data_IF_496658416903
#
_entry.id   IF_496658416903
#
_cell.length_a   1.000
_cell.length_b   1.000
_cell.length_c   1.000
_cell.angle_alpha   90.00
_cell.angle_beta   90.00
_cell.angle_gamma   90.00
#
_symmetry.space_group_name_H-M   'P 1'
#
loop_
_entity.id
_entity.type
_entity.pdbx_description
1 polymer ?
#
# COMPACT_ATOMS: atom_id res chain seq x y z
N UNK A 1 11.19 0.72 -4.62
CA UNK A 1 12.07 1.54 -2.62
C UNK A 1 13.40 1.49 -3.01
N UNK A 2 13.88 2.10 -3.45
CA UNK A 2 15.42 2.44 -3.51
C UNK A 2 15.99 1.54 -1.77
N UNK A 3 17.73 1.59 -1.68
CA UNK A 3 18.31 1.24 -1.07
C UNK A 3 18.60 2.46 -0.25
N UNK A 4 19.19 3.04 0.98
CA UNK A 4 19.44 3.92 1.25
C UNK A 4 20.84 3.81 1.95
N UNK A 5 21.68 4.65 2.90
CA UNK A 5 22.76 5.31 3.43
C UNK A 5 22.80 5.75 5.13
N UNK A 6 23.45 5.04 5.67
CA UNK A 6 23.65 5.52 6.68
C UNK A 6 24.31 6.76 6.83
N UNK A 7 23.99 8.16 7.68
CA UNK A 7 24.24 9.16 7.16
C UNK A 7 26.01 9.42 8.11
N UNK A 8 26.20 8.27 9.37
CA UNK A 8 27.11 8.50 9.94
C UNK A 8 28.46 6.86 8.80
N UNK A 9 28.18 6.21 8.56
CA UNK A 9 29.55 5.62 7.97
C UNK A 9 29.14 5.00 6.45
N UNK A 10 28.26 5.44 5.96
CA UNK A 10 27.94 4.79 4.55
C UNK A 10 27.24 3.23 3.94
N UNK A 11 27.28 2.93 5.13
CA UNK A 11 26.70 1.53 5.27
C UNK A 11 25.12 1.42 5.04
N UNK A 12 24.84 0.37 3.89
CA UNK A 12 23.47 0.32 3.32
C UNK A 12 22.36 -0.01 4.52
N UNK A 13 21.28 1.05 4.31
CA UNK A 13 19.52 0.92 4.87
C UNK A 13 18.75 0.67 4.30
N UNK A 14 18.09 -0.54 4.86
CA UNK A 14 17.20 -1.15 4.30
C UNK A 14 15.76 0.07 4.75
N UNK A 15 14.50 0.08 4.39
CA UNK A 15 13.37 1.45 4.47
C UNK A 15 13.15 1.17 6.50
N UNK A 16 13.18 0.07 6.68
CA UNK A 16 12.31 -0.33 8.01
C UNK A 16 13.84 -0.36 9.26
N UNK A 17 15.02 -0.27 8.49
CA UNK A 17 15.61 -0.17 9.53
C UNK A 17 15.80 1.12 10.56
N UNK A 18 15.56 0.98 11.53
CA UNK A 18 16.21 2.08 12.95
C UNK A 18 17.31 2.05 13.52
N UNK A 19 18.55 1.31 13.25
CA UNK A 19 19.94 1.31 13.60
C UNK A 19 20.68 0.74 11.97
N UNK A 20 21.40 1.22 12.27
CA UNK A 20 22.73 0.73 11.33
C UNK A 20 23.50 -0.44 12.32
N UNK A 21 23.02 -1.33 11.46
CA UNK A 21 23.47 -2.79 12.03
C UNK A 21 25.31 -2.69 11.72
N UNK A 22 26.21 -1.69 11.18
CA UNK A 22 26.96 -1.70 11.59
C UNK A 22 27.90 -1.02 12.14
N UNK A 23 27.68 0.57 12.06
CA UNK A 23 27.98 1.36 13.26
C UNK A 23 27.27 1.36 14.39
N UNK A 24 26.37 0.98 14.57
CA UNK A 24 25.06 0.89 15.74
C UNK A 24 24.34 2.29 15.86
N UNK A 25 24.96 2.96 15.27
CA UNK A 25 24.08 4.70 15.16
C UNK A 25 22.68 4.20 14.96
N UNK A 26 21.89 5.21 15.69
CA UNK A 26 20.20 5.17 15.31
C UNK A 26 19.80 6.13 14.48
N UNK A 27 19.33 5.85 13.75
CA UNK A 27 18.60 6.41 12.47
C UNK A 27 16.93 6.61 12.36
N UNK A 28 16.31 7.95 12.05
CA UNK A 28 15.37 7.99 11.54
C UNK A 28 14.93 8.52 9.71
N UNK A 29 14.13 7.70 9.18
CA UNK A 29 13.68 8.11 7.83
C UNK A 29 12.99 9.43 7.78
N UNK A 30 13.63 10.79 6.94
CA UNK A 30 13.47 12.21 6.81
C UNK A 30 12.27 11.32 5.48
N UNK A 31 11.07 11.84 5.68
CA UNK A 31 9.92 12.03 4.36
C UNK A 31 10.16 12.89 3.66
N UNK A 32 10.85 14.20 4.00
CA UNK A 32 10.73 15.58 2.73
C UNK A 32 12.11 14.92 1.94
N UNK A 33 12.93 14.41 2.02
CA UNK A 33 14.57 14.65 1.82
C UNK A 33 14.77 13.23 1.38
N UNK A 34 13.63 12.59 1.48
CA UNK A 34 13.74 10.50 1.16
C UNK A 34 14.95 9.89 1.48
N UNK A 35 15.84 10.37 3.02
CA UNK A 35 16.75 9.72 3.82
C UNK A 35 16.79 9.57 4.81
N UNK A 36 17.54 8.95 5.24
CA UNK A 36 17.99 8.49 6.52
C UNK A 36 18.55 10.03 7.20
N UNK A 37 18.42 10.25 8.53
CA UNK A 37 19.11 11.06 9.33
C UNK A 37 19.61 10.51 10.60
N UNK A 38 20.52 11.48 11.69
CA UNK A 38 20.65 10.30 12.78
C UNK A 38 19.69 10.70 13.54
N UNK A 39 19.51 10.32 14.68
CA UNK A 39 18.50 10.13 15.70
C UNK A 39 18.69 11.39 17.10
N UNK A 40 19.84 11.57 17.64
CA UNK A 40 20.40 11.92 18.30
C UNK A 40 21.07 13.92 17.87
N UNK A 41 21.26 13.89 16.52
CA UNK A 41 21.33 15.49 15.94
C UNK A 41 19.89 16.28 16.54
N UNK A 42 20.39 17.61 16.35
CA UNK A 42 19.33 18.87 17.19
C UNK A 42 18.48 18.99 16.21
N UNK A 43 17.17 18.83 16.46
CA UNK A 43 16.03 18.82 15.40
C UNK A 43 15.56 17.67 14.63
N UNK A 44 16.23 16.41 15.87
CA UNK A 44 15.61 14.96 15.31
C UNK A 44 14.08 14.25 16.05
N UNK A 45 13.29 15.11 15.50
CA UNK A 45 11.99 14.36 16.36
C UNK A 45 11.79 12.84 15.93
N UNK A 46 11.22 12.13 16.88
CA UNK A 46 10.58 11.05 17.03
C UNK A 46 9.25 10.89 17.05
N UNK A 47 8.55 9.47 16.19
CA UNK A 47 7.08 9.77 16.45
C UNK A 47 6.75 9.19 17.48
N UNK A 48 5.97 9.37 17.99
CA UNK A 48 5.89 8.90 18.96
C UNK A 48 5.12 7.36 18.75
N UNK A 49 4.51 6.61 18.16
CA UNK A 49 4.70 5.05 17.36
C UNK A 49 6.30 4.61 17.02
N UNK A 50 7.37 5.39 17.31
CA UNK A 50 8.26 4.97 17.22
C UNK A 50 8.28 3.12 18.75
N UNK A 51 7.81 3.27 19.62
CA UNK A 51 7.81 2.23 20.61
C UNK A 51 6.67 1.15 20.58
N UNK A 52 5.48 2.10 19.76
CA UNK A 52 4.30 0.94 19.79
C UNK A 52 4.08 0.21 17.89
N UNK A 53 4.69 0.81 17.28
CA UNK A 53 4.28 0.22 15.65
C UNK A 53 5.50 0.34 15.79
N UNK A 54 7.01 0.41 15.59
CA UNK A 54 8.45 0.17 15.52
C UNK A 54 8.44 1.24 14.15
N UNK A 55 7.79 2.83 14.22
CA UNK A 55 8.04 3.50 13.47
C UNK A 55 9.63 4.14 13.64
N UNK A 56 9.93 4.24 12.13
CA UNK A 56 11.47 4.92 12.18
C UNK A 56 11.47 6.05 11.65
N UNK A 57 9.83 6.77 11.13
CA UNK A 57 10.15 8.36 10.62
C UNK A 57 10.31 9.34 11.52
N UNK A 58 10.49 10.49 11.39
CA UNK A 58 10.69 11.33 12.17
C UNK A 58 9.61 12.13 11.95
N UNK A 59 9.47 13.19 12.99
CA UNK A 59 7.99 13.94 12.88
C UNK A 59 8.85 15.74 12.37
N UNK A 60 7.74 16.13 12.26
CA UNK A 60 8.04 17.46 11.95
C UNK A 60 7.87 18.90 13.46
N UNK A 61 8.55 19.89 13.64
CA UNK A 61 8.87 20.50 14.83
C UNK A 61 7.19 20.42 15.91
N UNK A 62 7.09 20.23 16.67
CA UNK A 62 5.68 20.40 16.89
C UNK A 62 5.04 19.31 16.55
N UNK A 63 5.41 18.21 16.29
CA UNK A 63 4.15 17.21 15.69
C UNK A 63 4.44 16.17 16.47
N UNK A 64 3.61 15.19 17.22
CA UNK A 64 3.65 13.99 18.05
C UNK A 64 3.70 12.83 16.64
N UNK A 65 3.10 12.86 15.70
CA UNK A 65 3.20 11.61 14.65
C UNK A 65 3.74 12.26 13.41
N UNK A 66 4.62 11.47 13.10
CA UNK A 66 5.07 11.12 11.38
C UNK A 66 3.97 11.51 10.36
N UNK A 67 4.47 12.14 9.10
CA UNK A 67 3.38 12.40 7.71
C UNK A 67 2.52 10.88 7.99
N UNK A 68 3.47 9.68 7.89
CA UNK A 68 2.46 8.47 7.89
C UNK A 68 1.48 8.24 8.77
N UNK A 69 1.96 8.46 9.98
CA UNK A 69 1.56 8.12 10.79
C UNK A 69 -0.06 8.93 11.59
N UNK A 70 0.19 10.08 11.24
CA UNK A 70 -0.57 11.17 10.92
C UNK A 70 -1.75 10.73 10.41
N UNK A 71 -1.97 9.50 9.49
CA UNK A 71 -3.17 9.15 8.96
C UNK A 71 -3.83 8.38 9.40
N UNK A 72 -3.45 8.04 10.22
CA UNK A 72 -4.25 6.78 11.53
C UNK A 72 -5.19 7.70 12.00
N UNK A 73 -6.67 7.34 11.86
CA UNK A 73 -8.03 8.17 12.84
C UNK A 73 -7.66 6.76 13.31
N UNK A 74 -7.91 5.58 13.02
CA UNK A 74 -8.19 4.21 14.18
C UNK A 74 -6.92 3.48 13.96
N UNK A 75 -6.62 3.03 15.29
CA UNK A 75 -5.29 1.76 15.09
C UNK A 75 -6.11 0.82 16.09
N UNK A 76 -5.48 -0.64 15.95
CA UNK A 76 -6.30 -1.49 16.73
C UNK A 76 -5.95 -1.48 17.79
N UNK A 77 -7.19 -2.36 18.91
CA UNK A 77 -7.02 -2.51 20.53
C UNK A 77 -5.83 -3.43 20.58
N UNK A 78 -4.23 -1.91 21.22
CA UNK A 78 -3.24 -2.93 21.57
C UNK A 78 -3.66 -3.99 22.56
N UNK A 79 -4.69 -3.85 23.50
CA UNK A 79 -4.63 -4.48 25.20
C UNK A 79 -5.01 -5.84 24.36
N UNK A 80 -5.45 -6.29 23.33
CA UNK A 80 -5.41 -7.49 22.11
C UNK A 80 -4.50 -8.55 21.83
N UNK A 81 -4.09 -9.45 22.38
CA UNK A 81 -2.75 -10.15 21.79
C UNK A 81 -2.41 -10.16 20.64
N UNK A 82 -1.52 -9.94 20.28
CA UNK A 82 -1.21 -9.94 18.46
C UNK A 82 -1.40 -8.63 17.76
N UNK A 83 -2.18 -8.08 18.24
CA UNK A 83 -2.74 -6.95 17.54
C UNK A 83 -1.71 -6.27 17.44
N UNK A 84 -0.55 -5.54 18.43
CA UNK A 84 0.36 -4.56 17.99
C UNK A 84 1.42 -5.51 17.14
N UNK A 85 1.90 -7.05 17.14
CA UNK A 85 2.41 -7.33 15.57
C UNK A 85 1.63 -7.04 14.27
N UNK A 86 0.39 -7.10 14.03
CA UNK A 86 -0.07 -6.99 13.06
C UNK A 86 -0.42 -5.37 12.87
N UNK A 87 -0.47 -4.57 13.71
CA UNK A 87 0.08 -3.14 13.32
C UNK A 87 1.14 -2.88 12.59
N UNK A 88 2.05 -3.54 13.23
CA UNK A 88 3.61 -3.13 12.98
C UNK A 88 3.71 -3.45 11.63
N UNK A 89 3.31 -4.72 11.05
CA UNK A 89 3.12 -5.33 9.52
C UNK A 89 2.16 -4.61 8.55
N UNK A 90 1.26 -4.10 9.02
CA UNK A 90 0.35 -3.04 8.45
C UNK A 90 1.18 -1.37 8.49
N UNK A 91 1.34 -1.02 9.13
CA UNK A 91 2.23 -0.04 9.36
C UNK A 91 3.31 -0.04 8.21
N UNK A 92 4.16 -0.90 8.29
CA UNK A 92 5.43 -1.16 7.24
C UNK A 92 4.91 -0.74 6.14
N UNK A 93 3.74 -1.71 5.55
CA UNK A 93 3.06 -1.71 4.28
C UNK A 93 2.97 -0.74 4.09
N UNK A 94 1.72 -0.08 4.67
CA UNK A 94 1.11 1.52 4.20
C UNK A 94 2.46 2.58 4.12
N UNK A 95 3.64 2.88 4.84
CA UNK A 95 4.85 3.79 4.83
C UNK A 95 5.12 2.97 3.80
N UNK A 96 5.46 2.04 2.84
CA UNK A 96 5.92 1.64 1.61
C UNK A 96 5.14 2.24 0.69
N UNK A 97 3.66 2.32 0.51
CA UNK A 97 2.96 3.02 -0.23
C UNK A 97 3.03 4.68 -0.02
N UNK A 98 2.88 5.45 1.30
CA UNK A 98 3.01 6.52 1.42
C UNK A 98 4.54 6.89 0.86
N UNK A 99 4.78 6.15 1.50
CA UNK A 99 6.25 6.66 0.59
C UNK A 99 6.79 6.79 -1.38
N UNK A 100 5.89 6.00 -2.09
CA UNK A 100 5.67 5.85 -3.29
C UNK A 100 4.63 7.40 -3.84
N UNK A 101 4.02 7.57 -3.08
CA UNK A 101 3.33 8.75 -3.74
C UNK A 101 3.59 10.11 -3.29
N UNK A 102 4.52 10.19 -1.68
CA UNK A 102 5.95 11.16 -1.92
C UNK A 102 6.95 11.45 -3.09
N UNK A 103 6.97 10.35 -3.47
CA UNK A 103 8.25 10.27 -4.58
C UNK A 103 7.73 10.50 -5.96
N UNK A 104 6.20 10.34 -5.79
CA UNK A 104 5.33 11.17 -7.25
C UNK A 104 5.25 12.53 -7.05
N UNK A 105 5.21 13.10 -6.05
CA UNK A 105 4.81 14.19 -5.71
C UNK A 105 3.05 14.92 -5.24
N UNK A 106 2.35 13.23 -5.13
CA UNK A 106 1.15 12.84 -4.60
C UNK A 106 0.75 13.82 -3.70
N UNK A 107 -0.31 14.59 -3.15
CA UNK A 107 -1.00 14.60 -2.09
C UNK A 107 -0.72 13.71 -0.88
N UNK A 108 -0.59 14.16 -0.13
CA UNK A 108 -0.76 13.48 1.54
C UNK A 108 -1.21 14.04 2.11
N UNK A 109 -2.08 14.25 2.72
CA UNK A 109 -2.53 14.98 4.14
C UNK A 109 -3.24 14.23 4.76
N UNK A 110 -3.23 14.43 6.36
CA UNK A 110 -4.45 13.72 7.25
C UNK A 110 -5.97 14.52 7.35
N UNK A 111 -6.79 13.82 6.78
CA UNK A 111 -8.35 14.45 6.82
C UNK A 111 -8.34 15.64 7.95
N UNK A 112 -9.09 16.72 7.82
CA UNK A 112 -9.35 17.61 8.76
C UNK A 112 -10.84 17.11 9.52
N UNK A 113 -11.68 16.45 8.64
CA UNK A 113 -13.06 16.43 9.42
C UNK A 113 -13.81 15.67 8.43
N UNK A 114 -15.02 14.17 8.87
CA UNK A 114 -15.11 13.25 8.47
C UNK A 114 -15.74 13.93 6.76
N UNK A 115 -15.75 15.48 6.62
CA UNK A 115 -16.46 16.33 5.10
C UNK A 115 -15.37 16.33 4.65
N UNK A 116 -14.02 16.27 4.41
CA UNK A 116 -12.89 16.85 4.15
C UNK A 116 -12.20 15.53 3.04
N UNK A 117 -13.62 15.58 2.17
CA UNK A 117 -12.99 14.48 1.12
C UNK A 117 -11.79 14.52 0.28
N UNK A 118 -10.65 15.51 0.67
CA UNK A 118 -9.26 15.75 0.29
C UNK A 118 -8.31 14.99 0.58
N UNK A 119 -8.82 15.23 2.07
CA UNK A 119 -7.91 14.18 3.18
C UNK A 119 -7.34 12.62 3.40
N UNK A 120 -6.41 12.05 3.41
CA UNK A 120 -6.27 10.78 3.40
C UNK A 120 -6.48 10.29 4.89
N UNK A 121 -6.90 9.38 4.81
CA UNK A 121 -6.91 8.71 6.38
C UNK A 121 -7.06 7.22 6.66
N UNK A 122 -6.59 6.65 7.57
CA UNK A 122 -6.55 5.14 7.47
C UNK A 122 -7.71 4.37 9.22
N UNK A 123 -8.06 2.98 8.94
CA UNK A 123 -8.68 2.84 9.65
C UNK A 123 -8.11 1.27 10.12
N UNK A 124 -7.28 0.95 10.82
CA UNK A 124 -7.10 -0.11 11.36
C UNK A 124 -7.98 -1.02 12.20
N UNK A 125 -8.82 -2.04 11.61
CA UNK A 125 -9.90 -2.67 12.78
C UNK A 125 -9.52 -3.94 12.99
N UNK A 126 -9.92 -4.39 13.70
CA UNK A 126 -9.61 -6.19 14.01
C UNK A 126 -11.27 -6.30 14.61
N UNK A 127 -11.69 -7.75 13.76
CA UNK A 127 -12.50 -8.29 13.79
C UNK A 127 -13.11 -8.63 15.66
N UNK A 128 -14.33 -8.64 15.79
CA UNK A 128 -14.81 -8.12 17.19
C UNK A 128 -14.25 -9.24 17.86
N UNK A 129 -14.06 -9.67 19.02
CA UNK A 129 -13.76 -11.17 19.99
C UNK A 129 -14.95 -11.69 20.05
N UNK A 130 -14.86 -13.31 19.43
CA UNK A 130 -16.55 -13.73 19.64
C UNK A 130 -17.34 -14.33 18.30
N UNK A 131 -16.85 -13.23 17.36
CA UNK A 131 -17.65 -13.31 16.45
C UNK A 131 -17.61 -14.91 15.57
N UNK A 132 -17.66 -16.20 15.97
CA UNK A 132 -17.40 -16.66 15.00
C UNK A 132 -17.63 -16.99 13.92
N UNK A 133 -17.99 -18.37 12.94
CA UNK A 133 -18.04 -17.94 11.68
C UNK A 133 -19.75 -17.36 11.45
N UNK A 134 -20.10 -16.33 11.02
CA UNK A 134 -20.93 -15.60 10.80
C UNK A 134 -20.81 -14.27 11.76
N UNK A 135 -19.53 -13.72 12.68
CA UNK A 135 -19.89 -12.69 13.55
C UNK A 135 -19.88 -11.58 12.19
N UNK A 136 -19.93 -10.53 12.78
CA UNK A 136 -19.30 -8.87 12.24
C UNK A 136 -18.08 -9.01 11.99
N UNK A 137 -18.00 -8.89 10.45
CA UNK A 137 -16.57 -8.93 9.61
C UNK A 137 -16.13 -7.61 9.29
N UNK A 138 -14.85 -6.68 9.59
CA UNK A 138 -14.69 -5.99 9.21
C UNK A 138 -14.59 -5.65 7.84
N UNK A 139 -15.16 -4.84 6.83
CA UNK A 139 -14.90 -4.62 5.22
C UNK A 139 -13.73 -4.00 5.04
N UNK A 140 -13.17 -4.29 4.27
CA UNK A 140 -11.89 -3.57 3.95
C UNK A 140 -12.70 -2.78 2.50
N UNK A 141 -11.92 -1.90 2.50
CA UNK A 141 -12.15 -0.92 0.82
C UNK A 141 -11.51 0.86 1.44
N UNK A 142 -12.33 1.12 0.96
CA UNK A 142 -12.22 2.71 0.47
C UNK A 142 -13.53 3.72 1.23
N UNK A 143 -13.69 5.05 1.28
CA UNK A 143 -14.85 5.81 1.51
C UNK A 143 -14.50 6.67 1.80
N UNK A 144 -14.75 7.66 0.52
CA UNK A 144 -13.98 9.19 1.16
C UNK A 144 -12.94 9.73 1.48
N UNK A 145 -11.91 9.01 0.32
CA UNK A 145 -10.52 9.18 1.70
C UNK A 145 -10.21 8.39 2.74
N UNK A 146 -11.09 7.56 3.45
CA UNK A 146 -10.96 6.79 4.38
C UNK A 146 -10.63 5.44 3.95
N UNK A 147 -9.24 5.09 3.95
CA UNK A 147 -9.16 3.53 3.92
C UNK A 147 -9.25 2.51 4.70
N UNK A 148 -9.96 2.11 4.75
CA UNK A 148 -10.13 0.88 6.47
C UNK A 148 -9.47 -0.46 5.87
N UNK A 149 -9.06 -1.12 6.85
CA UNK A 149 -8.33 -2.27 6.96
C UNK A 149 -8.40 -3.11 7.93
N UNK A 150 -8.93 -4.46 7.52
CA UNK A 150 -8.94 -5.48 8.56
C UNK A 150 -7.23 -6.08 9.16
N UNK A 151 -6.94 -5.53 10.25
CA UNK A 151 -5.52 -6.16 10.48
C UNK A 151 -5.02 -7.42 10.74
N UNK A 152 -6.43 -8.53 10.53
CA UNK A 152 -6.22 -9.63 10.08
C UNK A 152 -5.79 -9.93 8.98
N UNK A 153 -5.71 -9.13 7.86
CA UNK A 153 -5.13 -9.42 6.71
C UNK A 153 -3.18 -9.36 6.99
N UNK A 154 -2.80 -8.76 8.06
CA UNK A 154 -1.53 -8.85 8.41
C UNK A 154 -0.80 -10.56 8.61
N UNK A 155 -1.77 -11.73 9.02
CA UNK A 155 -1.94 -13.06 8.75
C UNK A 155 -1.46 -13.57 7.39
N UNK A 156 -0.19 -13.85 7.65
CA UNK A 156 -0.46 -15.03 6.12
C UNK A 156 -1.11 -15.84 5.85
N UNK A 157 -1.71 -16.62 7.00
CA UNK A 157 -2.30 -17.85 6.75
C UNK A 157 -3.74 -17.47 6.30
N UNK A 158 -4.41 -16.40 6.85
CA UNK A 158 -5.77 -15.54 6.62
C UNK A 158 -5.89 -14.63 4.95
N UNK A 159 -4.31 -14.30 4.92
CA UNK A 159 -4.17 -13.59 3.50
C UNK A 159 -4.63 -15.06 2.54
N UNK A 160 -3.70 -16.19 2.82
CA UNK A 160 -3.87 -17.27 1.54
C UNK A 160 -4.84 -17.56 1.86
N UNK A 161 -6.03 -17.69 3.03
CA UNK A 161 -7.28 -18.25 2.68
C UNK A 161 -8.23 -17.51 2.23
N UNK A 162 -8.04 -16.36 2.16
CA UNK A 162 -8.76 -15.28 1.06
C UNK A 162 -8.42 -15.36 -0.21
N UNK A 163 -7.24 -14.96 -0.34
CA UNK A 163 -6.81 -15.47 -2.03
C UNK A 163 -7.15 -16.67 -2.36
N UNK A 164 -7.23 -17.94 -1.93
CA UNK A 164 -7.86 -18.97 -2.21
C UNK A 164 -9.35 -18.78 -2.52
N UNK A 165 -9.92 -18.24 -1.25
CA UNK A 165 -11.59 -17.90 -1.55
C UNK A 165 -11.74 -17.18 -2.51
N UNK A 166 -11.22 -15.94 -3.16
CA UNK A 166 -11.53 -15.27 -3.91
C UNK A 166 -10.53 -15.28 -5.64
N UNK A 167 -9.73 -16.82 -5.58
CA UNK A 167 -9.34 -17.31 -6.63
C UNK A 167 -8.36 -16.07 -7.31
N UNK A 168 -7.76 -15.06 -6.22
CA UNK A 168 -6.72 -14.24 -6.28
C UNK A 168 -5.20 -14.94 -6.57
N UNK A 169 -4.42 -13.99 -8.19
CA UNK A 169 -3.15 -15.05 -8.00
C UNK A 169 -2.60 -14.33 -6.93
N UNK A 170 -2.62 -12.62 -6.45
CA UNK A 170 -1.84 -11.90 -5.75
C UNK A 170 -2.40 -11.48 -4.42
N UNK A 171 -2.54 -11.34 -3.00
CA UNK A 171 -2.49 -11.06 -2.12
C UNK A 171 -1.48 -10.35 -1.39
N UNK A 172 -0.98 -8.94 -1.14
CA UNK A 172 -0.63 -8.19 -0.44
C UNK A 172 -0.98 -7.48 0.55
N UNK A 173 -0.52 -7.05 1.56
CA UNK A 173 -1.07 -5.94 2.33
C UNK A 173 -0.54 -4.11 1.38
N UNK A 174 0.78 -4.89 0.92
CA UNK A 174 1.19 -3.65 0.18
C UNK A 174 0.26 -2.99 -1.00
N UNK A 175 0.13 -4.47 -1.69
CA UNK A 175 -1.12 -4.46 -3.24
C UNK A 175 -1.79 -3.88 -2.77
N UNK A 176 -2.72 -4.10 -1.91
CA UNK A 176 -4.33 -4.18 -1.41
C UNK A 176 -4.47 -1.92 -0.67
N UNK A 177 -2.99 -1.11 -0.28
CA UNK A 177 -3.09 -0.67 0.72
C UNK A 177 -3.05 0.87 -1.38
N UNK A 178 -2.15 -0.49 -1.95
CA UNK A 178 -2.08 0.70 -3.31
C UNK A 178 -3.35 0.81 -4.24
N UNK A 179 -4.45 -0.50 -4.12
CA UNK A 179 -5.64 -0.41 -4.65
C UNK A 179 -6.45 0.60 -4.47
N UNK A 180 -6.87 0.67 -3.11
CA UNK A 180 -7.42 1.60 -1.89
C UNK A 180 -6.84 3.14 -2.23
N UNK A 181 -5.58 2.82 -2.56
CA UNK A 181 -5.03 4.18 -2.62
C UNK A 181 -5.82 4.83 -4.28
N UNK A 182 -5.39 3.72 -5.25
CA UNK A 182 -5.65 3.96 -6.76
C UNK A 182 -7.53 4.28 -6.91
N UNK A 183 -7.99 3.79 -5.81
CA UNK A 183 -9.65 4.69 -5.88
C UNK A 183 -9.86 6.13 -5.26
N UNK A 184 -9.00 6.11 -4.23
CA UNK A 184 -8.41 7.80 -3.52
C UNK A 184 -8.18 8.65 -4.85
N UNK A 185 -7.16 8.58 -5.45
CA UNK A 185 -6.64 9.41 -6.46
C UNK A 185 -7.19 9.46 -7.36
N UNK A 186 -8.09 8.44 -7.95
CA UNK A 186 -9.26 8.55 -8.81
C UNK A 186 -10.14 9.49 -8.56
N UNK A 187 -10.79 9.84 -7.56
CA UNK A 187 -11.44 11.16 -6.93
C UNK A 187 -10.61 12.37 -7.05
N UNK A 188 -9.15 12.03 -6.73
CA UNK A 188 -8.68 13.29 -6.33
C UNK A 188 -8.12 13.58 -7.82
N UNK A 189 -7.94 13.00 -8.33
CA UNK A 189 -6.78 13.44 -10.04
C UNK A 189 -7.93 13.37 -10.99
N UNK A 190 -9.31 12.50 -11.22
CA UNK A 190 -10.05 12.49 -12.25
C UNK A 190 -11.39 12.96 -12.71
N UNK A 191 -11.88 12.60 -11.28
CA UNK A 191 -13.30 12.80 -11.12
C UNK A 191 -13.80 13.81 -11.30
N UNK A 192 -13.49 15.33 -11.15
CA UNK A 192 -13.85 16.49 -10.92
C UNK A 192 -13.11 16.95 -12.44
N UNK A 193 -12.51 16.48 -13.01
CA UNK A 193 -11.77 17.04 -14.06
C UNK A 193 -12.07 16.72 -15.47
N UNK A 194 -12.88 17.47 -16.34
CA UNK A 194 -13.61 16.88 -17.20
C UNK A 194 -12.94 16.54 -18.73
N UNK A 195 -11.56 16.95 -18.46
CA UNK A 195 -10.78 16.26 -19.91
C UNK A 195 -9.92 14.85 -19.31
N UNK A 196 -9.86 15.13 -18.24
CA UNK A 196 -9.54 13.83 -17.77
C UNK A 196 -10.39 12.26 -17.15
N UNK A 197 -11.50 12.93 -16.80
CA UNK A 197 -12.59 11.92 -16.79
C UNK A 197 -12.90 11.34 -17.98
N UNK A 198 -12.90 12.40 -19.35
CA UNK A 198 -13.11 11.94 -20.43
C UNK A 198 -12.03 11.25 -21.65
N UNK A 199 -10.59 10.94 -21.01
CA UNK A 199 -9.91 10.39 -20.75
C UNK A 199 -9.75 9.13 -20.79
N UNK A 200 -10.27 9.32 -19.08
CA UNK A 200 -10.49 8.26 -18.61
C UNK A 200 -11.49 6.88 -18.82
N UNK A 201 -12.16 7.77 -19.40
CA UNK A 201 -13.51 7.26 -19.94
C UNK A 201 -12.99 5.69 -21.63
N UNK A 202 -12.46 7.04 -22.19
CA UNK A 202 -11.87 6.28 -23.54
C UNK A 202 -10.97 5.63 -23.38
N UNK A 203 -9.94 4.87 -22.40
CA UNK A 203 -9.12 3.83 -21.72
C UNK A 203 -9.70 2.70 -20.75
N UNK A 204 -10.35 3.50 -19.84
CA UNK A 204 -10.65 2.20 -18.67
C UNK A 204 -12.48 1.65 -19.50
N UNK A 205 -13.43 3.03 -19.96
CA UNK A 205 -14.50 2.46 -20.03
C UNK A 205 -15.27 3.08 -19.12
N UNK A 206 -16.73 3.47 -19.39
CA UNK A 206 -17.51 4.36 -18.67
C UNK A 206 -17.84 3.59 -17.19
N UNK A 207 -17.50 4.70 -16.10
CA UNK A 207 -17.25 3.90 -15.03
C UNK A 207 -19.13 4.69 -14.29
N UNK A 208 -20.43 4.76 -15.13
CA UNK A 208 -21.23 5.05 -14.65
C UNK A 208 -22.34 3.87 -14.46
N UNK A 209 -21.68 2.67 -15.15
CA UNK A 209 -22.06 1.33 -15.13
C UNK A 209 -22.66 0.93 -13.38
N UNK A 210 -23.77 0.64 -12.93
CA UNK A 210 -23.95 -0.09 -11.72
C UNK A 210 -22.83 -1.00 -11.11
N UNK A 211 -22.46 -0.13 -10.03
CA UNK A 211 -20.39 -0.89 -9.48
C UNK A 211 -21.29 -2.61 -9.19
N UNK A 212 -22.51 -2.22 -7.70
CA UNK A 212 -22.86 -3.76 -7.37
C UNK A 212 -23.20 -4.86 -8.42
N UNK A 213 -24.05 -4.23 -10.03
CA UNK A 213 -24.94 -5.29 -10.38
C UNK A 213 -23.02 -5.39 -11.33
N UNK A 214 -22.10 -4.71 -11.62
CA UNK A 214 -20.83 -5.37 -12.44
C UNK A 214 -20.18 -6.11 -11.39
N UNK A 215 -19.77 -5.76 -9.95
CA UNK A 215 -19.16 -6.80 -9.54
C UNK A 215 -20.02 -8.04 -9.11
N UNK A 216 -21.34 -8.06 -9.06
CA UNK A 216 -22.41 -9.45 -9.03
C UNK A 216 -22.17 -10.53 -10.52
N UNK A 217 -22.50 -9.37 -11.54
CA UNK A 217 -22.11 -10.05 -12.43
C UNK A 217 -20.66 -10.71 -12.89
N UNK A 218 -19.56 -10.54 -12.35
CA UNK A 218 -18.25 -10.79 -12.34
C UNK A 218 -18.08 -12.17 -11.55
N UNK A 219 -18.35 -11.97 -10.29
CA UNK A 219 -18.34 -13.29 -9.53
C UNK A 219 -19.53 -13.88 -9.99
N UNK A 220 -20.36 -13.74 -10.93
CA UNK A 220 -21.40 -15.21 -11.35
C UNK A 220 -20.38 -15.89 -12.61
N UNK A 221 -20.35 -14.73 -13.13
CA UNK A 221 -19.61 -15.22 -15.17
C UNK A 221 -17.93 -15.46 -15.07
N UNK A 222 -17.12 -14.40 -14.21
CA UNK A 222 -15.66 -14.08 -14.35
C UNK A 222 -15.27 -13.82 -15.08
N UNK A 223 -14.01 -13.35 -15.39
CA UNK A 223 -13.28 -12.50 -16.43
C UNK A 223 -13.38 -13.15 -17.76
N UNK A 224 -13.23 -12.82 -19.17
CA UNK A 224 -13.64 -12.82 -20.32
C UNK A 224 -12.07 -13.81 -20.65
N UNK A 225 -12.14 -15.09 -21.51
CA UNK A 225 -10.61 -16.22 -21.44
C UNK A 225 -9.28 -15.22 -21.92
N UNK A 226 -9.69 -13.83 -22.78
CA UNK A 226 -8.71 -13.43 -23.78
C UNK A 226 -8.39 -11.93 -22.40
N UNK A 227 -8.29 -11.61 -21.57
CA UNK A 227 -8.53 -10.34 -20.79
C UNK A 227 -7.45 -9.96 -20.43
N UNK A 228 -6.44 -10.86 -20.68
CA UNK A 228 -4.80 -10.53 -20.45
C UNK A 228 -4.58 -9.56 -21.25
N UNK A 229 -5.00 -9.46 -22.98
CA UNK A 229 -4.51 -8.80 -23.79
C UNK A 229 -5.23 -6.75 -23.77
N UNK A 230 -6.03 -6.85 -22.61
CA UNK A 230 -6.59 -5.59 -22.52
C UNK A 230 -6.35 -5.04 -20.92
N UNK A 231 -6.29 -5.51 -19.75
CA UNK A 231 -6.22 -5.98 -18.44
C UNK A 231 -5.37 -6.43 -17.93
N UNK A 232 -4.83 -5.72 -16.57
CA UNK A 232 -3.43 -6.40 -15.80
C UNK A 232 -3.83 -7.49 -14.89
N UNK A 233 -5.06 -7.21 -14.67
CA UNK A 233 -6.05 -8.61 -13.79
C UNK A 233 -6.93 -8.74 -14.33
N UNK A 234 -7.63 -9.98 -13.93
CA UNK A 234 -8.70 -10.38 -14.35
C UNK A 234 -9.95 -9.49 -13.50
N UNK A 235 -9.81 -9.30 -12.19
CA UNK A 235 -10.61 -8.82 -11.78
C UNK A 235 -10.77 -7.43 -12.21
N UNK A 236 -9.95 -6.89 -12.88
CA UNK A 236 -9.84 -5.44 -13.60
C UNK A 236 -11.08 -5.18 -14.60
N UNK A 237 -11.56 -6.48 -15.08
CA UNK A 237 -12.72 -6.94 -16.28
C UNK A 237 -13.83 -6.69 -15.32
N UNK A 238 -13.82 -6.98 -13.61
CA UNK A 238 -14.93 -6.64 -13.19
C UNK A 238 -15.98 -4.95 -13.32
N UNK A 239 -15.31 -3.80 -13.12
CA UNK A 239 -15.50 -2.85 -13.63
C UNK A 239 -15.10 -1.38 -14.07
N UNK A 240 -14.67 -0.36 -15.08
CA UNK A 240 -13.66 0.66 -15.43
C UNK A 240 -12.98 1.50 -13.88
N UNK A 241 -13.73 1.70 -13.08
CA UNK A 241 -13.51 2.01 -11.49
C UNK A 241 -12.02 0.94 -10.98
N UNK A 242 -12.53 -0.22 -11.32
CA UNK A 242 -11.33 -1.17 -10.68
C UNK A 242 -10.31 -1.56 -11.56
N UNK A 243 -10.06 -1.33 -12.88
CA UNK A 243 -9.39 -1.08 -13.73
C UNK A 243 -8.06 -0.11 -13.36
N UNK A 244 -8.90 0.77 -13.30
CA UNK A 244 -8.06 2.15 -12.69
C UNK A 244 -7.17 1.63 -11.55
N UNK A 245 -8.17 1.39 -10.77
CA UNK A 245 -7.38 1.17 -9.29
C UNK A 245 -6.55 -0.24 -9.17
N UNK A 246 -6.35 -1.05 -10.18
CA UNK A 246 -5.81 -2.28 -10.42
C UNK A 246 -4.35 -1.84 -10.97
N UNK A 247 -4.44 -0.86 -12.28
CA UNK A 247 -3.31 -0.34 -13.36
C UNK A 247 -2.39 0.60 -12.23
N UNK A 248 -3.38 1.98 -11.09
CA UNK A 248 -1.98 2.39 -10.31
C UNK A 248 -1.64 1.73 -9.46
N UNK A 249 -2.03 0.85 -9.02
CA UNK A 249 -1.37 -0.35 -7.99
C UNK A 249 -0.40 -1.34 -8.65
N UNK A 250 -0.38 -1.64 -9.87
CA UNK A 250 0.33 -2.33 -10.99
C UNK A 250 1.76 -0.85 -11.33
N UNK A 251 1.41 0.30 -11.48
CA UNK A 251 2.49 0.84 -12.31
C UNK A 251 3.18 1.27 -10.45
N UNK A 252 2.65 1.22 -9.46
CA UNK A 252 3.52 1.58 -8.45
C UNK A 252 4.50 0.48 -8.41
N UNK A 253 3.77 -0.61 -8.31
CA UNK A 253 4.30 -1.77 -8.13
C UNK A 253 5.77 -2.34 -8.86
N UNK A 254 4.87 -1.82 -10.24
CA UNK A 254 6.62 -1.88 -11.35
C UNK A 254 7.64 -0.39 -11.02
N UNK A 255 6.91 0.78 -10.62
CA UNK A 255 8.26 1.74 -10.25
C UNK A 255 9.09 1.30 -9.54
N UNK A 256 8.08 0.98 -8.41
CA UNK A 256 9.40 0.36 -7.12
C UNK A 256 9.98 -0.87 -7.05
N UNK A 257 9.78 -1.47 -8.08
CA UNK A 257 10.66 -2.72 -8.31
C UNK A 257 11.76 -2.42 -9.62
N UNK A 258 11.59 -1.27 -9.99
CA UNK A 258 12.49 -0.78 -11.42
C UNK A 258 12.91 0.35 -9.94
N UNK A 259 12.65 0.82 -9.32
CA UNK A 259 13.93 1.47 -8.29
C UNK A 259 14.99 1.04 -7.68
N UNK A 260 13.97 -0.32 -6.87
CA UNK A 260 15.62 -1.63 -6.20
C UNK A 260 16.28 -2.12 -7.38
N UNK A 261 16.01 -2.69 -9.07
CA UNK A 261 16.69 -2.80 -9.61
C UNK A 261 18.37 -1.86 -9.86
N UNK A 262 17.86 -0.34 -10.34
CA UNK A 262 18.83 0.72 -10.17
C UNK A 262 19.50 0.40 -8.90
N UNK A 263 18.82 0.69 -7.93
CA UNK A 263 19.74 0.75 -6.66
C UNK A 263 20.30 -0.77 -6.37
N UNK A 264 20.41 -1.78 -6.86
CA UNK A 264 21.04 -2.79 -6.77
C UNK A 264 22.20 -2.54 -7.83
N UNK A 265 22.31 -1.97 -9.00
CA UNK A 265 23.14 -1.50 -10.59
C UNK A 265 22.94 -2.88 -11.15
N UNK A 266 21.83 -3.42 -10.74
CA UNK A 266 21.40 -4.83 -11.42
C UNK A 266 20.84 -4.10 -13.39
N UNK A 267 21.82 -4.46 -14.43
CA UNK A 267 21.90 -4.18 -15.60
C UNK A 267 20.20 -5.22 -16.22
N UNK A 268 19.24 -3.65 -16.57
CA UNK A 268 18.36 -4.02 -17.10
C UNK A 268 17.87 -5.25 -18.04
N UNK A 269 19.42 -5.47 -19.04
CA UNK A 269 19.26 -6.45 -19.85
C UNK A 269 19.31 -7.94 -19.62
N UNK A 270 19.57 -8.02 -18.46
CA UNK A 270 19.34 -9.14 -17.39
C UNK A 270 18.26 -9.33 -16.55
N UNK A 271 16.93 -8.80 -17.33
CA UNK A 271 15.54 -8.73 -17.03
C UNK A 271 14.86 -9.77 -18.02
N UNK A 272 15.62 -10.78 -18.68
CA UNK A 272 15.28 -11.52 -19.84
C UNK A 272 13.96 -11.85 -18.51
N UNK A 273 12.74 -11.76 -19.12
CA UNK A 273 11.66 -13.15 -19.16
C UNK A 273 12.33 -14.21 -18.96
N UNK A 274 12.30 -14.77 -17.85
CA UNK A 274 12.42 -16.31 -17.78
C UNK A 274 11.11 -16.96 -18.89
N UNK A 275 11.27 -17.33 -20.20
CA UNK A 275 11.11 -17.76 -20.68
C UNK A 275 10.17 -18.89 -20.45
N UNK A 276 8.70 -18.77 -20.66
CA UNK A 276 7.25 -19.80 -20.29
C UNK A 276 8.33 -21.34 -20.37
N UNK A 277 9.11 -21.39 -20.83
CA UNK A 277 10.10 -23.01 -21.40
C UNK A 277 11.18 -23.15 -20.60
N UNK A 278 11.83 -21.87 -19.65
CA UNK A 278 13.06 -21.92 -19.12
C UNK A 278 13.49 -22.56 -18.11
N UNK A 279 12.32 -23.12 -17.34
CA UNK A 279 12.33 -23.72 -16.27
C UNK A 279 12.68 -25.42 -16.35
N UNK A 280 14.02 -26.33 -16.58
CA UNK A 280 14.06 -27.78 -16.94
C UNK A 280 12.72 -28.23 -16.14
N UNK A 281 12.18 -28.73 -17.18
CA UNK A 281 11.03 -30.17 -16.35
C UNK A 281 12.01 -31.37 -16.42
N UNK A 282 12.22 -31.02 -15.34
CA UNK A 282 13.53 -32.14 -14.56
C UNK A 282 13.49 -31.72 -12.80
N UNK A 283 13.03 -32.65 -12.23
CA UNK A 283 12.73 -33.81 -12.03
C UNK A 283 11.83 -34.36 -11.22
N UNK A 284 11.12 -35.80 -11.01
CA UNK A 284 10.20 -36.43 -10.58
C UNK A 284 10.03 -35.90 -8.95
#
# INVERSE_FOLDING_TARGET
MKLFDCPQCGHRLYFENAQCLNCASLVLYDPEHARFTLSDVDGAYHCTNADECACNWRTEPGQAFCRACALNQLIPDLSVDGNRRRWIRVEAAKKRAIYSLLAFGLPVAPKQSPGDEAGLAFDFLADPIGGGPGGERILTGHDNGLITLNVAEADSAERERRRVAMGENYRTLLGHFRHELGHYYWDRLIRDDPQRLAAFRALFGDERAGYEQALTAYYANGAAPDWQQGHISAYATSHPWEDWAETFAHYLHITDTLEMVHALNFPLGRLETVDANALPRGDT
#
